data_IF_318280222978
#
_entry.id   IF_318280222978
#
_cell.length_a   1.000
_cell.length_b   1.000
_cell.length_c   1.000
_cell.angle_alpha   90.00
_cell.angle_beta   90.00
_cell.angle_gamma   90.00
#
_symmetry.space_group_name_H-M   'P 1'
#
loop_
_entity.id
_entity.type
_entity.pdbx_description
1 polymer ?
#
# COMPACT_ATOMS: atom_id res chain seq x y z
N UNK A 1 12.57 15.27 -6.23
CA UNK A 1 11.79 13.95 -6.57
C UNK A 1 10.46 14.64 -5.92
N UNK A 2 8.92 14.89 -6.17
CA UNK A 2 8.45 15.12 -5.73
C UNK A 2 7.56 13.77 -4.74
N UNK A 3 7.13 14.41 -4.13
CA UNK A 3 6.58 13.31 -3.47
C UNK A 3 5.46 12.39 -4.25
N UNK A 4 4.52 12.96 -4.74
CA UNK A 4 4.12 12.91 -5.73
C UNK A 4 4.33 11.35 -6.70
N UNK A 5 5.65 12.01 -7.15
CA UNK A 5 6.30 11.01 -8.12
C UNK A 5 6.60 9.79 -7.72
N UNK A 6 7.36 9.94 -6.26
CA UNK A 6 7.54 8.77 -5.35
C UNK A 6 6.09 7.44 -5.13
N UNK A 7 5.24 8.57 -5.01
CA UNK A 7 3.84 8.00 -4.50
C UNK A 7 3.68 6.72 -5.66
N UNK A 8 3.94 7.04 -7.11
CA UNK A 8 3.52 6.51 -8.11
C UNK A 8 4.55 5.34 -8.35
N UNK A 9 5.72 5.98 -8.09
CA UNK A 9 7.08 5.05 -8.44
C UNK A 9 6.67 3.50 -7.41
N UNK A 10 6.34 4.17 -6.14
CA UNK A 10 6.00 2.89 -4.95
C UNK A 10 4.66 2.02 -5.66
N UNK A 11 3.58 2.35 -5.82
CA UNK A 11 2.48 1.75 -6.78
C UNK A 11 3.20 0.41 -8.04
N UNK A 12 4.01 1.60 -8.94
CA UNK A 12 4.34 0.87 -9.65
C UNK A 12 5.08 -0.60 -9.57
N UNK A 13 6.32 -0.37 -8.68
CA UNK A 13 6.78 -1.28 -7.81
C UNK A 13 6.18 -2.20 -7.11
N UNK A 14 5.14 -1.90 -6.25
CA UNK A 14 4.26 -2.49 -5.65
C UNK A 14 3.24 -3.21 -6.53
N UNK A 15 2.86 -3.11 -7.57
CA UNK A 15 2.13 -4.12 -8.62
C UNK A 15 3.66 -5.10 -9.22
N UNK A 16 4.25 -4.53 -9.52
CA UNK A 16 5.92 -5.65 -10.43
C UNK A 16 6.26 -6.62 -9.08
N UNK A 17 6.75 -6.41 -7.74
CA UNK A 17 6.93 -7.07 -6.89
C UNK A 17 5.77 -8.30 -6.19
N UNK A 18 4.27 -7.39 -6.32
CA UNK A 18 3.40 -8.79 -6.14
C UNK A 18 2.97 -9.63 -6.96
N UNK A 19 3.17 -9.36 -8.48
CA UNK A 19 3.03 -9.89 -9.86
C UNK A 19 3.88 -11.48 -9.59
N UNK A 20 5.50 -10.78 -9.44
CA UNK A 20 6.19 -11.81 -8.90
C UNK A 20 6.11 -12.35 -7.50
N UNK A 21 5.44 -11.81 -6.71
CA UNK A 21 4.98 -12.71 -5.22
C UNK A 21 3.92 -13.44 -5.40
N UNK A 22 4.37 -14.57 -6.22
CA UNK A 22 3.33 -16.03 -6.10
C UNK A 22 3.45 -16.78 -4.41
N UNK A 23 3.75 -16.48 -3.82
CA UNK A 23 4.10 -17.81 -2.75
C UNK A 23 3.15 -16.77 -1.30
N UNK A 24 2.98 -17.69 -0.45
CA UNK A 24 2.91 -16.50 0.79
C UNK A 24 3.77 -15.94 1.55
N UNK A 25 5.27 -16.57 1.31
CA UNK A 25 6.63 -15.77 1.71
C UNK A 25 6.58 -14.90 1.41
N UNK A 26 6.99 -14.66 -0.31
CA UNK A 26 6.74 -13.27 -1.02
C UNK A 26 5.79 -12.94 -0.62
N UNK A 27 4.43 -13.28 -0.40
CA UNK A 27 3.27 -12.26 -0.16
C UNK A 27 3.47 -11.18 1.48
N UNK A 28 4.10 -12.44 2.31
CA UNK A 28 4.52 -11.83 3.58
C UNK A 28 5.59 -10.61 3.85
N UNK A 29 6.73 -10.80 2.96
CA UNK A 29 7.99 -9.96 2.55
C UNK A 29 6.74 -8.80 2.34
N UNK A 30 6.69 -8.49 0.88
CA UNK A 30 5.65 -7.89 0.35
C UNK A 30 5.02 -7.16 1.19
N UNK A 31 4.15 -7.69 2.16
CA UNK A 31 3.01 -6.40 3.14
C UNK A 31 4.33 -6.07 4.20
N UNK A 32 5.56 -6.58 4.64
CA UNK A 32 6.24 -6.45 5.34
C UNK A 32 7.06 -5.12 4.84
N UNK A 33 7.54 -5.01 3.53
CA UNK A 33 8.21 -3.69 2.54
C UNK A 33 7.36 -2.93 2.69
N UNK A 34 6.15 -2.59 2.24
CA UNK A 34 5.27 -1.70 1.62
C UNK A 34 4.25 -1.43 2.66
N UNK A 35 3.35 -2.10 3.28
CA UNK A 35 2.60 -2.34 4.26
C UNK A 35 2.96 -2.27 5.70
N UNK A 36 3.89 -2.72 6.24
CA UNK A 36 5.03 -2.65 7.73
C UNK A 36 4.89 -1.41 8.23
N UNK A 37 5.13 -1.78 9.46
CA UNK A 37 5.39 -0.74 10.23
C UNK A 37 6.74 0.41 9.91
N UNK A 38 7.43 -0.15 9.14
CA UNK A 38 7.87 0.39 8.80
C UNK A 38 8.37 0.69 6.58
N UNK A 39 7.06 0.26 6.18
CA UNK A 39 6.91 -0.05 5.02
C UNK A 39 6.43 1.45 4.42
N UNK A 40 6.87 1.16 3.08
CA UNK A 40 7.56 2.35 1.98
C UNK A 40 6.04 3.35 2.02
N UNK A 41 4.67 2.64 2.41
CA UNK A 41 3.90 3.37 2.40
C UNK A 41 3.77 4.55 3.46
N UNK A 42 4.20 4.34 4.93
CA UNK A 42 4.25 4.92 6.48
C UNK A 42 5.27 6.14 6.10
N UNK A 43 5.95 5.54 5.27
CA UNK A 43 7.42 6.44 5.05
C UNK A 43 6.74 7.56 4.09
N UNK A 44 6.25 7.30 3.02
CA UNK A 44 5.21 8.51 1.96
C UNK A 44 4.54 8.99 2.94
N UNK A 45 3.61 8.42 3.69
CA UNK A 45 2.75 9.37 4.75
C UNK A 45 3.43 10.32 5.51
N UNK A 46 4.54 10.10 6.18
CA UNK A 46 5.36 10.26 7.54
C UNK A 46 5.80 11.69 6.48
N UNK A 47 6.17 11.65 5.21
CA UNK A 47 6.80 12.72 3.76
C UNK A 47 5.83 13.74 3.85
N UNK A 48 4.25 13.28 3.82
CA UNK A 48 3.48 14.04 3.33
C UNK A 48 2.92 15.26 5.02
N UNK A 49 3.91 14.92 5.86
CA UNK A 49 3.78 16.15 6.91
C UNK A 49 4.73 17.49 7.05
N UNK A 50 5.88 16.93 5.68
CA UNK A 50 6.31 18.15 5.15
C UNK A 50 5.99 18.37 4.08
N UNK A 51 5.08 18.48 3.36
CA UNK A 51 4.57 18.63 2.38
C UNK A 51 3.93 20.54 2.64
N UNK A 52 3.85 20.97 1.87
CA UNK A 52 3.21 22.22 1.90
C UNK A 52 1.23 22.54 2.25
N UNK A 53 1.10 23.46 3.11
CA UNK A 53 -0.10 23.53 2.47
C UNK A 53 -0.95 23.63 1.97
N UNK A 54 -0.49 23.75 0.85
CA UNK A 54 -1.11 24.28 -0.67
C UNK A 54 -1.21 22.54 -1.25
N UNK A 55 -0.58 21.71 -1.42
CA UNK A 55 -0.15 20.55 -2.08
C UNK A 55 -0.66 19.23 -0.74
N UNK A 56 -0.78 19.49 0.36
CA UNK A 56 -1.50 18.31 1.14
C UNK A 56 -2.31 17.76 0.86
N UNK A 57 -3.57 18.73 0.66
CA UNK A 57 -4.53 18.16 -0.09
C UNK A 57 -4.42 17.05 -1.05
N UNK A 58 -3.96 17.56 -1.80
CA UNK A 58 -3.48 16.39 -3.34
C UNK A 58 -2.68 15.64 -2.83
N UNK A 59 -1.99 15.85 -2.39
CA UNK A 59 -0.89 14.89 -1.75
C UNK A 59 -0.95 13.73 -1.15
N UNK A 60 -2.15 14.19 0.03
CA UNK A 60 -2.91 13.09 0.73
C UNK A 60 -3.77 12.35 0.10
N UNK A 61 -4.42 12.59 -0.33
CA UNK A 61 -5.40 12.09 -1.38
C UNK A 61 -4.61 11.01 -2.34
N UNK A 62 -3.48 11.22 -2.95
CA UNK A 62 -2.82 10.22 -3.83
C UNK A 62 -2.51 9.19 -2.88
N UNK A 63 -1.41 9.78 -1.85
CA UNK A 63 -1.18 9.04 -0.99
C UNK A 63 -1.94 8.17 0.17
N UNK A 64 -3.36 8.50 -0.07
CA UNK A 64 -4.53 7.25 0.70
C UNK A 64 -4.58 6.63 -0.79
N UNK A 65 -4.83 7.00 -2.01
CA UNK A 65 -5.34 6.15 -3.16
C UNK A 65 -4.22 4.91 -3.31
N UNK A 66 -2.65 5.42 -3.09
CA UNK A 66 -1.57 4.30 -3.55
C UNK A 66 -1.75 3.58 -2.19
N UNK A 67 -1.94 3.96 -1.13
CA UNK A 67 -1.82 2.93 0.13
C UNK A 67 -2.93 1.64 -0.14
N UNK A 68 -4.03 2.55 -0.22
CA UNK A 68 -5.72 1.36 -0.68
C UNK A 68 -4.89 0.53 -2.23
N UNK A 69 -4.75 1.33 -3.04
CA UNK A 69 -4.32 0.33 -4.42
C UNK A 69 -3.26 -1.01 -3.55
N UNK A 70 -2.52 -0.89 -3.41
CA UNK A 70 -1.50 -1.82 -2.82
C UNK A 70 -2.00 -2.55 -1.70
N UNK A 71 -2.98 -2.29 -0.48
CA UNK A 71 -3.99 -2.93 0.08
C UNK A 71 -4.76 -3.79 -0.28
N UNK A 72 -5.08 -3.14 -1.53
CA UNK A 72 -5.90 -4.22 -2.85
C UNK A 72 -5.09 -5.13 -3.21
N UNK A 73 -4.21 -5.32 -4.03
CA UNK A 73 -3.13 -6.07 -4.61
C UNK A 73 -2.61 -6.95 -3.63
N UNK A 74 -2.35 -6.65 -2.74
CA UNK A 74 -1.93 -7.76 -0.93
C UNK A 74 -3.24 -8.90 -0.65
N UNK A 75 -4.66 -7.92 -0.83
CA UNK A 75 -5.95 -8.60 -0.31
C UNK A 75 -5.92 -9.91 -1.12
N UNK A 76 -5.80 -9.05 -2.61
CA UNK A 76 -6.29 -10.13 -3.69
C UNK A 76 -5.55 -11.49 -4.01
N UNK A 77 -3.76 -10.93 -4.09
CA UNK A 77 -2.74 -12.10 -3.91
C UNK A 77 -2.57 -13.21 -2.58
N UNK A 78 -3.01 -12.35 -1.77
CA UNK A 78 -3.45 -13.25 -0.62
C UNK A 78 -4.93 -14.24 -0.71
N UNK A 79 -5.56 -13.45 -1.52
CA UNK A 79 -6.89 -14.20 -1.54
C UNK A 79 -6.64 -15.38 -2.79
N UNK A 80 -5.64 -14.65 -3.57
CA UNK A 80 -5.34 -15.68 -4.71
C UNK A 80 -4.63 -16.88 -3.67
N UNK A 81 -3.39 -16.98 -3.25
CA UNK A 81 -2.57 -17.88 -2.20
C UNK A 81 -3.41 -18.43 -0.97
N UNK A 82 -4.50 -17.96 -0.45
CA UNK A 82 -5.36 -17.97 0.47
C UNK A 82 -6.79 -18.79 -0.03
N UNK A 83 -6.72 -19.11 -1.25
CA UNK A 83 -8.53 -18.94 -1.24
C UNK A 83 -8.71 -20.66 -1.41
N UNK A 84 -7.43 -21.40 -0.54
CA UNK A 84 -7.66 -22.69 -0.55
C UNK A 84 -8.46 -22.59 0.90
N UNK A 85 -8.76 -21.47 1.83
CA UNK A 85 -8.87 -20.91 2.91
C UNK A 85 -9.75 -19.95 3.06
N UNK A 86 -11.46 -19.83 3.04
CA UNK A 86 -11.83 -18.82 3.29
C UNK A 86 -11.60 -17.28 2.95
N UNK A 87 -13.15 -16.90 2.47
CA UNK A 87 -12.98 -15.44 1.88
C UNK A 87 -13.31 -14.63 2.87
N UNK A 88 -12.60 -13.53 2.18
CA UNK A 88 -12.19 -12.04 2.57
C UNK A 88 -13.21 -11.70 3.05
N UNK A 89 -13.23 -10.63 4.46
CA UNK A 89 -14.20 -9.55 5.01
C UNK A 89 -13.25 -8.60 5.15
N UNK A 90 -12.17 -7.89 4.53
CA UNK A 90 -11.50 -6.75 4.93
C UNK A 90 -11.46 -5.43 4.31
N UNK A 91 -12.97 -5.59 4.70
CA UNK A 91 -13.25 -3.76 4.33
C UNK A 91 -12.45 -2.64 5.40
N UNK A 92 -11.59 -2.18 5.05
CA UNK A 92 -10.73 -1.23 5.79
C UNK A 92 -11.56 -0.42 6.69
N UNK A 93 -11.95 -1.01 7.81
CA UNK A 93 -12.62 -0.31 8.94
C UNK A 93 -11.50 0.80 9.59
N UNK A 94 -11.36 2.18 8.86
CA UNK A 94 -10.84 2.90 9.01
C UNK A 94 -12.08 3.86 10.01
N UNK A 95 -13.13 3.59 10.23
CA UNK A 95 -13.45 4.51 11.65
C UNK A 95 -13.03 5.10 12.34
N UNK A 96 -12.85 6.27 13.45
CA UNK A 96 -12.15 7.10 14.17
C UNK A 96 -13.34 6.75 15.19
N UNK A 97 -12.08 6.37 16.85
CA UNK A 97 -12.30 7.40 17.43
C UNK A 97 -11.42 8.52 18.16
#
# INVERSE_FOLDING_TARGET
>A
MGLLEELEALEAQAKADIAAAGDAGALEQFRIRYLGAKGAVKDAMNRLKEVPREEKPAAGKRANEVKNAIQALYDGARASVGAAGKAVKSVTDVTLP
#
